data_IF_545882518775
#
_entry.id   IF_545882518775
#
_cell.length_a   1.000
_cell.length_b   1.000
_cell.length_c   1.000
_cell.angle_alpha   90.00
_cell.angle_beta   90.00
_cell.angle_gamma   90.00
#
_symmetry.space_group_name_H-M   'P 1'
#
loop_
_entity.id
_entity.type
_entity.pdbx_description
1 polymer ?
#
# COMPACT_ATOMS: atom_id res chain seq x y z
N UNK A 1 2.38 9.89 -3.36
CA UNK A 1 1.90 8.11 -3.30
C UNK A 1 0.35 8.53 -2.23
N UNK A 2 -0.82 8.36 -3.15
CA UNK A 2 -2.33 7.97 -2.37
C UNK A 2 -2.66 6.37 -2.11
N UNK A 3 -3.25 6.42 -1.39
CA UNK A 3 -3.52 5.47 -0.51
C UNK A 3 -5.44 5.08 -0.07
N UNK A 4 -5.95 4.62 0.21
CA UNK A 4 -7.63 4.24 0.44
C UNK A 4 -7.38 2.64 1.23
N UNK A 5 -8.06 2.79 2.67
CA UNK A 5 -8.55 1.99 3.26
C UNK A 5 -9.58 1.46 3.30
N UNK A 6 -9.88 0.50 3.37
CA UNK A 6 -11.76 0.41 3.58
C UNK A 6 -11.36 -0.74 4.64
N UNK A 7 -12.10 0.12 5.62
CA UNK A 7 -12.19 -0.75 7.48
C UNK A 7 -13.20 -2.11 7.40
N UNK A 8 -14.09 -1.89 6.22
CA UNK A 8 -15.23 -2.55 5.70
C UNK A 8 -14.63 -3.96 5.05
N UNK A 9 -14.08 -3.77 4.32
CA UNK A 9 -13.84 -5.01 3.28
C UNK A 9 -11.88 -5.80 3.39
N UNK A 10 -11.44 -4.15 4.51
CA UNK A 10 -9.59 -4.49 5.06
C UNK A 10 -9.08 -4.70 3.95
N UNK A 11 -9.91 -3.82 2.74
CA UNK A 11 -8.88 -3.72 1.32
C UNK A 11 -7.61 -2.38 1.65
N UNK A 12 -6.52 -2.37 1.22
CA UNK A 12 -5.47 -1.33 1.73
C UNK A 12 -5.25 -1.35 -0.25
N UNK A 13 -5.69 0.18 -0.53
CA UNK A 13 -4.59 0.20 -2.27
C UNK A 13 -4.03 1.41 -1.85
N UNK A 14 -2.38 1.13 -2.57
CA UNK A 14 -1.65 2.28 -2.38
C UNK A 14 -1.36 2.13 -3.85
N UNK A 15 -1.61 3.60 -3.82
CA UNK A 15 -1.78 4.35 -5.76
C UNK A 15 -0.18 4.85 -5.55
N UNK A 16 0.58 4.44 -6.05
CA UNK A 16 1.79 4.27 -6.26
C UNK A 16 2.23 5.75 -8.02
N UNK A 17 2.99 6.04 -8.12
CA UNK A 17 3.47 6.66 -9.20
C UNK A 17 3.95 5.51 -10.58
N UNK A 18 4.22 4.53 -10.16
CA UNK A 18 4.98 3.86 -10.97
C UNK A 18 4.17 1.86 -10.78
N UNK A 19 3.70 1.86 -10.06
CA UNK A 19 2.71 0.75 -9.19
C UNK A 19 1.38 0.76 -8.58
N UNK A 20 0.83 0.15 -8.51
CA UNK A 20 -0.50 0.38 -7.32
C UNK A 20 -0.24 -0.91 -7.02
N UNK A 21 -0.40 -0.89 -5.41
CA UNK A 21 -0.06 -1.96 -4.81
C UNK A 21 -1.71 -2.17 -3.74
N UNK A 22 -1.95 -3.23 -3.84
CA UNK A 22 -3.58 -3.67 -3.76
C UNK A 22 -3.00 -5.36 -2.42
N UNK A 23 -3.67 -4.88 -1.47
CA UNK A 23 -3.54 -5.70 -0.22
C UNK A 23 -5.23 -5.88 0.09
N UNK A 24 -5.45 -6.90 0.19
CA UNK A 24 -6.35 -7.73 1.29
C UNK A 24 -6.48 -8.15 2.33
N UNK A 25 -7.19 -8.01 3.09
CA UNK A 25 -7.29 -8.27 4.66
C UNK A 25 -6.12 -7.71 5.43
N UNK A 26 -6.11 -6.73 4.96
CA UNK A 26 -5.30 -5.84 6.24
C UNK A 26 -5.69 -5.13 7.50
N UNK A 27 -5.18 -5.51 8.22
CA UNK A 27 -5.38 -4.88 9.75
C UNK A 27 -4.84 -3.68 9.69
N UNK A 28 -5.83 -2.98 10.74
CA UNK A 28 -5.70 -1.23 10.93
C UNK A 28 -3.98 -0.99 11.58
N UNK A 29 -3.41 -1.64 12.31
CA UNK A 29 -1.85 -1.76 12.48
C UNK A 29 -0.76 -1.87 11.56
N UNK A 30 -1.25 -2.60 10.51
CA UNK A 30 -0.22 -3.51 9.59
C UNK A 30 -0.40 -1.89 8.15
N UNK A 31 -1.46 -1.35 8.00
CA UNK A 31 -1.03 -0.07 7.26
C UNK A 31 -0.25 0.75 7.02
N UNK A 32 0.69 1.19 8.36
CA UNK A 32 1.65 2.31 7.95
C UNK A 32 2.85 1.39 7.50
N UNK A 33 3.19 0.15 7.92
CA UNK A 33 3.90 -0.67 7.80
C UNK A 33 3.86 -1.14 5.98
N UNK A 34 2.78 -1.54 5.75
CA UNK A 34 2.58 -1.76 4.18
C UNK A 34 2.78 -0.52 3.02
N UNK A 35 2.07 0.64 3.70
CA UNK A 35 2.69 1.66 2.91
C UNK A 35 4.25 1.97 3.14
N UNK A 36 4.63 1.76 3.93
CA UNK A 36 6.37 1.87 4.06
C UNK A 36 7.02 0.88 2.88
N UNK A 37 6.53 -0.20 2.73
CA UNK A 37 7.18 -1.40 2.07
C UNK A 37 6.62 -1.02 0.52
N UNK A 38 5.83 -0.17 0.64
CA UNK A 38 5.07 -0.08 -0.98
C UNK A 38 5.96 0.85 -1.63
N UNK A 39 6.12 2.16 -0.94
CA UNK A 39 7.25 2.88 -1.13
C UNK A 39 8.74 3.08 -1.48
N UNK A 40 8.98 1.68 -0.30
CA UNK A 40 10.23 0.95 -0.85
C UNK A 40 10.62 0.15 -1.93
N UNK A 41 9.79 -0.55 -2.46
CA UNK A 41 9.24 -1.01 -3.57
C UNK A 41 8.94 -0.04 -5.02
N UNK A 42 8.63 1.18 -4.48
CA UNK A 42 8.55 1.91 -5.81
C UNK A 42 10.12 2.40 -5.76
N UNK A 43 11.11 2.86 -4.39
CA UNK A 43 11.75 3.48 -5.04
C UNK A 43 13.09 2.29 -5.33
N UNK A 44 12.89 1.33 -5.77
CA UNK A 44 14.05 0.20 -5.68
C UNK A 44 13.44 -0.50 -7.41
N UNK A 45 11.84 -0.17 -7.87
CA UNK A 45 11.33 0.04 -8.74
C UNK A 45 12.16 0.62 -10.15
N UNK A 46 12.95 -0.21 -10.72
CA UNK A 46 13.88 0.29 -12.25
C UNK A 46 15.30 1.25 -11.30
N UNK A 47 15.66 0.79 -10.53
CA UNK A 47 16.83 0.89 -9.87
C UNK A 47 18.12 0.12 -11.00
#
# INVERSE_FOLDING_TARGET
MRFEYSTITRILTVFGAKMTHVFNDVNFSEVDSLIVDAKFKEAIWRA
#
